data_IF_222794891133
#
_entry.id   IF_222794891133
#
_cell.length_a   1.000
_cell.length_b   1.000
_cell.length_c   1.000
_cell.angle_alpha   90.00
_cell.angle_beta   90.00
_cell.angle_gamma   90.00
#
_symmetry.space_group_name_H-M   'P 1'
#
loop_
_entity.id
_entity.type
_entity.pdbx_description
1 polymer ?
#
# COMPACT_ATOMS: atom_id res chain seq x y z
N UNK A 1 -41.54 -1.11 -49.04
CA UNK A 1 -42.06 -0.23 -47.57
C UNK A 1 -41.38 -1.00 -46.04
N UNK A 2 -40.28 -0.20 -45.71
CA UNK A 2 -40.14 -0.76 -44.07
C UNK A 2 -40.49 -0.59 -43.29
N UNK A 3 -41.20 -1.68 -42.25
CA UNK A 3 -42.06 -1.52 -40.90
C UNK A 3 -41.14 -0.98 -40.00
N UNK A 4 -40.52 -0.24 -39.46
CA UNK A 4 -39.46 0.03 -38.53
C UNK A 4 -40.36 0.17 -37.19
N UNK A 5 -40.05 -1.32 -36.51
CA UNK A 5 -40.85 -1.32 -35.00
C UNK A 5 -40.10 -0.74 -34.20
N UNK A 6 -40.63 0.43 -33.40
CA UNK A 6 -39.95 1.34 -32.94
C UNK A 6 -40.32 0.62 -31.34
N UNK A 7 -39.22 -0.41 -30.85
CA UNK A 7 -39.19 -0.45 -29.63
C UNK A 7 -39.68 0.36 -28.52
N UNK A 8 -40.79 0.90 -28.07
CA UNK A 8 -40.37 1.58 -26.51
C UNK A 8 -40.14 1.35 -25.57
N UNK A 9 -38.91 1.36 -24.91
CA UNK A 9 -38.33 1.23 -24.05
C UNK A 9 -39.04 1.43 -23.05
N UNK A 10 -39.95 0.62 -22.62
CA UNK A 10 -40.27 1.32 -21.14
C UNK A 10 -39.76 1.08 -19.85
N UNK A 11 -39.61 2.36 -19.63
CA UNK A 11 -38.93 2.23 -18.02
C UNK A 11 -39.76 1.98 -17.07
N UNK A 12 -40.05 0.57 -16.69
CA UNK A 12 -40.85 0.34 -15.07
C UNK A 12 -40.52 1.32 -14.50
N UNK A 13 -41.04 1.30 -13.46
CA UNK A 13 -41.06 2.60 -12.37
C UNK A 13 -40.12 1.95 -10.84
N UNK A 14 -40.50 0.13 -10.94
CA UNK A 14 -39.49 -0.30 -10.16
C UNK A 14 -37.87 -0.50 -10.95
N UNK A 15 -37.71 -0.61 -12.06
CA UNK A 15 -36.61 -0.03 -12.55
C UNK A 15 -35.88 1.04 -12.00
N UNK A 16 -36.32 2.40 -12.30
CA UNK A 16 -36.10 3.42 -11.97
C UNK A 16 -36.09 3.20 -10.23
N UNK A 17 -36.89 2.86 -9.20
CA UNK A 17 -36.37 2.80 -8.08
C UNK A 17 -35.10 2.30 -7.64
N UNK A 18 -34.79 1.12 -8.66
CA UNK A 18 -33.34 0.31 -8.43
C UNK A 18 -32.54 1.33 -8.73
N UNK A 19 -32.46 1.65 -9.75
CA UNK A 19 -31.09 2.73 -10.41
C UNK A 19 -31.42 4.00 -9.23
N UNK A 20 -32.12 3.95 -8.70
CA UNK A 20 -32.03 5.39 -7.49
C UNK A 20 -31.23 4.94 -6.67
N UNK A 21 -32.16 4.19 -5.90
CA UNK A 21 -31.34 3.03 -4.66
C UNK A 21 -30.14 3.09 -4.99
N UNK A 22 -29.41 2.48 -6.20
CA UNK A 22 -28.38 1.68 -6.27
C UNK A 22 -27.05 3.58 -6.28
N UNK A 23 -27.89 4.21 -7.12
CA UNK A 23 -27.02 5.13 -7.30
C UNK A 23 -27.15 6.27 -6.08
N UNK A 24 -27.80 6.22 -4.95
CA UNK A 24 -27.89 6.30 -3.79
C UNK A 24 -26.85 5.28 -2.76
N UNK A 25 -26.94 4.39 -2.92
CA UNK A 25 -25.65 2.90 -2.01
C UNK A 25 -24.67 3.69 -2.40
N UNK A 26 -24.21 3.84 -3.74
CA UNK A 26 -22.86 3.94 -4.52
C UNK A 26 -22.86 5.53 -4.07
N UNK A 27 -23.63 6.50 -3.99
CA UNK A 27 -22.68 7.75 -3.55
C UNK A 27 -23.05 7.42 -1.74
N UNK A 28 -23.26 7.18 -1.21
CA UNK A 28 -23.43 6.58 0.56
C UNK A 28 -21.94 5.59 0.67
N UNK A 29 -21.69 5.12 -0.19
CA UNK A 29 -20.08 3.94 0.18
C UNK A 29 -19.13 4.92 -0.26
N UNK A 30 -19.44 5.85 -1.21
CA UNK A 30 -18.11 6.66 -1.49
C UNK A 30 -18.24 7.51 -0.20
N UNK A 31 -19.08 8.04 -0.18
CA UNK A 31 -19.26 8.93 1.07
C UNK A 31 -18.34 8.73 2.70
N UNK A 32 -19.11 7.20 2.47
CA UNK A 32 -18.17 6.54 3.89
C UNK A 32 -16.66 5.57 3.24
N UNK A 33 -16.41 5.65 2.38
CA UNK A 33 -15.25 4.97 2.44
C UNK A 33 -13.77 4.52 2.94
N UNK A 34 -13.73 6.56 3.41
CA UNK A 34 -12.71 6.24 4.32
C UNK A 34 -12.81 5.72 6.05
N UNK A 35 -14.16 6.10 6.51
CA UNK A 35 -14.52 4.61 7.54
C UNK A 35 -14.25 3.40 7.25
N UNK A 36 -15.09 3.10 6.42
CA UNK A 36 -14.57 1.36 5.62
C UNK A 36 -13.26 0.64 5.56
N UNK A 37 -12.65 1.96 5.13
CA UNK A 37 -11.22 1.75 4.62
C UNK A 37 -10.17 1.61 6.61
N UNK A 38 -10.51 2.19 7.61
CA UNK A 38 -10.34 2.61 8.13
C UNK A 38 -10.56 0.64 9.48
N UNK A 39 -12.06 0.59 9.05
CA UNK A 39 -12.77 -0.75 9.46
C UNK A 39 -11.83 -2.09 9.22
N UNK A 40 -11.81 -2.00 7.73
CA UNK A 40 -10.95 -2.97 7.24
C UNK A 40 -9.14 -3.34 7.65
N UNK A 41 -8.89 -1.87 7.96
CA UNK A 41 -7.52 -2.00 8.24
C UNK A 41 -7.67 -2.31 9.64
N UNK A 42 -8.52 -1.93 10.39
CA UNK A 42 -8.24 -2.38 11.70
C UNK A 42 -8.92 -4.17 11.82
N UNK A 43 -9.54 -4.52 11.27
CA UNK A 43 -10.14 -6.00 11.23
C UNK A 43 -8.57 -7.06 10.62
N UNK A 44 -7.92 -5.99 9.94
CA UNK A 44 -6.79 -7.35 9.42
C UNK A 44 -5.50 -7.45 10.55
N UNK A 45 -5.45 -5.97 11.35
CA UNK A 45 -5.13 -5.72 12.75
C UNK A 45 -5.69 -6.72 13.36
N UNK A 46 -6.95 -6.84 13.93
CA UNK A 46 -7.54 -7.65 14.84
C UNK A 46 -7.34 -9.46 14.36
N UNK A 47 -6.99 -9.42 13.07
CA UNK A 47 -6.85 -10.86 12.53
C UNK A 47 -5.61 -11.63 13.41
N UNK A 48 -4.49 -10.36 13.01
CA UNK A 48 -2.95 -10.41 13.34
C UNK A 48 -2.85 -10.94 14.80
N UNK A 49 -3.27 -9.66 15.50
CA UNK A 49 -3.11 -10.09 16.78
C UNK A 49 -4.00 -10.77 17.71
N UNK A 50 -5.42 -11.73 16.89
CA UNK A 50 -5.89 -12.73 17.82
C UNK A 50 -4.96 -14.05 18.52
N UNK A 51 -4.42 -14.54 17.80
CA UNK A 51 -3.72 -16.07 18.04
C UNK A 51 -2.59 -15.31 19.08
N UNK A 52 -2.37 -14.02 19.59
CA UNK A 52 -1.35 -13.67 20.15
C UNK A 52 -2.15 -13.49 21.44
N UNK A 53 -3.49 -12.61 21.58
CA UNK A 53 -4.27 -12.25 22.65
C UNK A 53 -4.80 -13.52 23.02
N UNK A 54 -5.36 -14.94 22.34
CA UNK A 54 -5.71 -16.05 22.22
C UNK A 54 -4.40 -16.66 23.53
N UNK A 55 -3.28 -16.70 22.68
CA UNK A 55 -2.32 -17.35 23.91
C UNK A 55 -1.98 -17.07 25.45
N UNK A 56 -1.39 -15.60 25.05
CA UNK A 56 -1.77 -15.19 26.50
C UNK A 56 -2.67 -14.26 27.64
N UNK A 57 -4.07 -15.38 26.85
CA UNK A 57 -5.73 -15.57 27.24
C UNK A 57 -5.39 -17.17 28.01
N UNK A 58 -4.66 -17.61 27.41
CA UNK A 58 -4.37 -19.46 27.98
C UNK A 58 -3.05 -19.02 28.94
N UNK A 59 -2.84 -18.12 29.65
CA UNK A 59 -1.88 -17.98 30.28
C UNK A 59 -2.52 -17.53 31.76
N UNK A 60 -3.91 -17.51 31.80
CA UNK A 60 -4.55 -16.86 32.99
C UNK A 60 -4.95 -15.35 32.76
N UNK A 61 -4.47 -14.71 32.02
CA UNK A 61 -4.54 -13.39 31.63
C UNK A 61 -6.03 -13.17 31.07
N UNK A 62 -7.05 -12.02 31.56
CA UNK A 62 -8.16 -11.85 31.13
C UNK A 62 -8.63 -11.08 30.01
N UNK A 63 -9.62 -11.76 29.17
CA UNK A 63 -9.57 -11.72 28.04
C UNK A 63 -9.15 -9.97 27.58
N UNK A 64 -9.89 -8.69 27.99
CA UNK A 64 -9.87 -7.73 27.61
C UNK A 64 -8.39 -7.14 28.10
N UNK A 65 -8.01 -7.57 29.24
CA UNK A 65 -5.64 -7.41 29.67
C UNK A 65 -5.01 -7.48 28.47
N UNK A 66 -5.52 -8.52 28.10
CA UNK A 66 -4.66 -9.98 26.75
C UNK A 66 -4.83 -9.29 25.61
N UNK A 67 -5.46 -8.74 25.35
CA UNK A 67 -5.56 -8.17 23.87
C UNK A 67 -4.86 -6.54 23.97
N UNK A 68 -5.43 -5.53 25.60
CA UNK A 68 -4.96 -4.52 25.42
C UNK A 68 -2.78 -4.40 25.63
N UNK A 69 -2.61 -5.48 26.12
CA UNK A 69 -1.36 -5.62 25.95
C UNK A 69 -0.44 -6.09 24.50
N UNK A 70 -1.12 -6.96 24.16
CA UNK A 70 -0.81 -7.46 22.51
C UNK A 70 -1.33 -6.20 21.42
N UNK A 71 -2.11 -5.53 21.97
CA UNK A 71 -2.47 -4.33 20.58
C UNK A 71 -1.55 -3.13 21.43
N UNK A 72 -1.14 -2.54 22.98
CA UNK A 72 -0.31 -1.61 22.57
C UNK A 72 1.17 -2.17 22.89
N UNK A 73 1.53 -3.64 22.48
CA UNK A 73 2.98 -4.13 22.28
C UNK A 73 3.18 -4.35 20.87
N UNK A 74 2.18 -4.00 19.88
CA UNK A 74 1.94 -4.27 18.03
C UNK A 74 2.33 -2.71 18.21
N UNK A 75 1.13 -1.94 18.28
CA UNK A 75 1.57 -0.39 18.24
C UNK A 75 3.18 0.36 18.90
N UNK A 76 2.99 0.11 19.85
CA UNK A 76 4.23 -0.04 20.41
C UNK A 76 5.58 -0.30 19.37
N UNK A 77 5.71 -1.64 19.26
CA UNK A 77 6.43 -2.05 18.13
C UNK A 77 7.18 -0.93 16.89
N UNK A 78 5.47 -0.46 16.15
CA UNK A 78 5.53 -0.13 14.96
C UNK A 78 6.23 1.62 15.34
N UNK A 79 5.44 2.55 16.55
CA UNK A 79 5.83 3.79 16.62
C UNK A 79 7.64 3.57 17.05
N UNK A 80 8.10 2.63 17.71
CA UNK A 80 8.94 2.39 18.16
C UNK A 80 9.90 2.32 16.86
N UNK A 81 10.17 1.60 15.83
CA UNK A 81 10.48 1.34 14.44
C UNK A 81 10.11 2.72 13.73
N UNK A 82 9.30 3.35 13.77
CA UNK A 82 8.82 4.59 12.95
C UNK A 82 9.85 5.74 13.83
N UNK A 83 9.97 5.72 14.95
CA UNK A 83 10.84 7.08 15.83
C UNK A 83 12.49 6.66 14.78
N UNK A 84 12.81 5.68 14.82
CA UNK A 84 14.19 5.05 14.78
C UNK A 84 14.20 5.48 12.79
N UNK A 85 13.24 5.29 12.33
CA UNK A 85 12.88 5.03 10.72
C UNK A 85 13.33 6.45 10.08
N UNK A 86 12.39 6.89 10.74
CA UNK A 86 11.33 8.32 10.23
C UNK A 86 12.98 9.77 9.93
N UNK A 87 13.64 9.74 11.03
CA UNK A 87 14.84 10.51 10.78
C UNK A 87 15.37 10.21 9.36
N UNK A 88 15.66 8.96 9.11
CA UNK A 88 16.35 8.41 8.40
C UNK A 88 15.40 8.41 6.95
N UNK A 89 14.46 8.76 6.86
CA UNK A 89 13.13 8.39 5.71
C UNK A 89 13.26 10.38 5.49
N UNK A 90 13.40 10.99 6.29
CA UNK A 90 13.11 12.45 6.63
C UNK A 90 14.87 13.20 5.56
N UNK A 91 15.91 12.46 5.81
CA UNK A 91 16.84 12.84 5.37
C UNK A 91 17.30 12.28 4.32
N UNK A 92 17.55 11.13 4.00
CA UNK A 92 17.16 10.80 2.67
C UNK A 92 16.50 11.15 1.69
N UNK A 93 14.87 11.12 2.00
CA UNK A 93 14.05 11.64 1.31
C UNK A 93 14.05 13.21 1.05
N UNK A 94 14.90 14.14 1.88
CA UNK A 94 15.23 15.42 1.27
C UNK A 94 16.08 15.88 0.68
N UNK A 95 17.26 14.55 0.80
CA UNK A 95 18.98 14.52 -0.34
C UNK A 95 18.12 14.35 -1.51
N UNK A 96 17.25 13.19 -1.44
CA UNK A 96 16.57 12.63 -2.59
C UNK A 96 16.38 13.97 -3.79
N UNK A 97 15.25 14.84 -2.71
CA UNK A 97 14.35 15.74 -3.46
C UNK A 97 15.33 17.18 -3.82
N UNK A 98 16.39 17.00 -2.79
CA UNK A 98 17.21 18.34 -3.29
C UNK A 98 18.22 17.91 -4.93
N UNK A 99 18.57 16.71 -4.52
CA UNK A 99 19.59 16.17 -5.65
C UNK A 99 18.46 15.59 -6.89
N UNK A 100 16.96 15.75 -7.06
CA UNK A 100 16.40 15.19 -8.14
C UNK A 100 16.60 15.82 -9.48
N UNK A 101 17.26 16.87 -9.86
CA UNK A 101 17.62 17.48 -10.68
C UNK A 101 18.61 17.40 -11.26
N UNK A 102 19.91 16.99 -10.61
CA UNK A 102 21.11 16.08 -10.54
C UNK A 102 20.59 14.71 -11.28
N UNK A 103 20.33 13.77 -10.71
CA UNK A 103 19.55 12.25 -10.58
C UNK A 103 18.99 12.53 -12.17
N UNK A 104 18.13 13.04 -12.37
CA UNK A 104 17.67 13.71 -13.63
C UNK A 104 18.88 13.67 -14.43
N UNK A 105 19.41 14.84 -14.63
CA UNK A 105 20.23 14.59 -15.83
C UNK A 105 21.50 13.77 -16.15
N UNK A 106 21.65 13.07 -15.02
CA UNK A 106 22.26 11.65 -15.36
C UNK A 106 21.91 10.77 -15.73
N UNK A 107 20.07 10.87 -15.15
CA UNK A 107 19.71 9.69 -16.18
C UNK A 107 19.59 10.03 -17.45
N UNK A 108 19.25 11.11 -18.08
CA UNK A 108 19.22 11.75 -19.41
C UNK A 108 20.85 11.78 -20.02
N UNK A 109 22.18 12.16 -19.49
CA UNK A 109 23.23 11.52 -20.00
C UNK A 109 23.56 10.18 -19.85
N UNK A 110 23.19 9.56 -19.11
CA UNK A 110 23.36 7.95 -19.21
C UNK A 110 22.37 7.53 -20.42
N UNK A 111 21.81 7.53 -21.07
CA UNK A 111 20.57 7.34 -22.47
C UNK A 111 21.59 7.86 -23.38
N UNK A 112 22.96 7.41 -23.32
CA UNK A 112 23.79 7.45 -24.39
C UNK A 112 23.61 6.93 -26.06
N UNK A 113 23.11 5.71 -25.92
CA UNK A 113 22.08 5.33 -27.35
C UNK A 113 21.29 6.55 -27.99
N UNK A 114 20.10 6.23 -27.02
CA UNK A 114 19.50 7.68 -27.22
C UNK A 114 19.67 8.89 -27.46
N UNK A 115 20.89 9.68 -26.68
CA UNK A 115 21.54 10.83 -27.13
C UNK A 115 22.32 10.82 -28.96
N UNK A 116 23.07 9.66 -28.79
CA UNK A 116 23.44 9.66 -30.35
C UNK A 116 22.20 9.58 -31.00
N UNK A 117 21.75 8.88 -31.41
CA UNK A 117 20.51 8.62 -32.21
C UNK A 117 19.83 10.07 -32.31
N UNK A 118 19.28 10.89 -31.43
CA UNK A 118 18.53 11.96 -31.55
C UNK A 118 20.03 13.34 -32.11
N UNK A 119 20.83 12.82 -31.63
CA UNK A 119 22.33 13.80 -32.58
C UNK A 119 22.00 13.57 -33.93
N UNK A 120 22.25 12.15 -34.07
CA UNK A 120 22.26 12.10 -35.56
C UNK A 120 21.34 12.78 -36.55
N UNK A 121 19.62 13.21 -35.70
CA UNK A 121 18.66 12.84 -36.11
C UNK A 121 18.35 15.07 -35.80
N UNK A 122 19.03 15.74 -35.15
CA UNK A 122 18.95 16.58 -34.97
C UNK A 122 18.40 17.47 -34.16
N UNK A 123 17.50 16.39 -32.99
CA UNK A 123 16.52 16.29 -32.64
C UNK A 123 16.87 16.70 -30.96
N UNK A 124 17.97 16.43 -30.65
CA UNK A 124 18.95 16.24 -29.51
C UNK A 124 18.18 17.67 -28.49
N UNK A 125 18.06 18.99 -29.04
CA UNK A 125 17.96 19.95 -28.01
C UNK A 125 16.10 19.68 -28.00
N UNK A 126 15.48 19.50 -28.86
CA UNK A 126 14.48 19.30 -28.84
C UNK A 126 13.57 18.02 -27.57
N UNK A 127 14.57 16.76 -27.63
CA UNK A 127 14.44 15.73 -26.80
C UNK A 127 14.32 16.05 -25.14
N UNK A 128 15.93 16.54 -25.26
CA UNK A 128 16.16 17.31 -24.08
C UNK A 128 15.22 18.34 -23.44
N UNK A 129 14.65 19.59 -24.01
CA UNK A 129 13.85 20.55 -23.49
C UNK A 129 12.75 19.61 -23.41
N UNK A 130 12.02 18.64 -23.73
CA UNK A 130 11.01 18.02 -23.52
C UNK A 130 11.33 17.30 -22.52
N UNK A 131 12.07 16.76 -22.01
CA UNK A 131 12.40 15.73 -20.93
C UNK A 131 12.38 16.72 -19.96
N UNK A 132 13.44 17.68 -19.62
CA UNK A 132 13.03 18.62 -18.76
C UNK A 132 11.58 19.20 -18.23
N UNK A 133 10.94 19.50 -19.27
CA UNK A 133 9.31 19.95 -18.65
C UNK A 133 8.82 18.63 -18.13
N UNK A 134 9.18 17.80 -18.22
CA UNK A 134 8.44 16.46 -17.45
C UNK A 134 9.12 16.49 -15.91
N UNK A 135 10.61 16.76 -15.45
CA UNK A 135 10.98 16.86 -14.68
C UNK A 135 10.45 17.43 -13.20
N UNK A 136 9.51 18.70 -13.56
CA UNK A 136 8.94 19.04 -11.83
C UNK A 136 6.98 17.87 -12.27
N UNK A 137 7.06 17.51 -12.46
CA UNK A 137 5.97 16.44 -12.46
C UNK A 137 6.11 14.88 -12.08
N UNK A 138 7.18 14.69 -12.67
CA UNK A 138 7.98 13.42 -11.98
C UNK A 138 8.44 13.65 -10.62
N UNK A 139 9.47 15.18 -10.02
CA UNK A 139 9.49 15.51 -8.79
C UNK A 139 8.41 15.05 -8.06
N UNK A 140 7.59 15.67 -8.02
CA UNK A 140 5.90 15.99 -7.36
C UNK A 140 5.31 14.55 -6.96
N UNK A 141 5.44 13.76 -8.19
CA UNK A 141 4.92 12.10 -8.27
C UNK A 141 5.61 11.74 -7.16
N UNK A 142 6.95 11.81 -6.87
CA UNK A 142 7.89 11.18 -6.33
C UNK A 142 7.55 11.63 -4.66
N UNK A 143 8.15 12.82 -4.85
CA UNK A 143 7.62 13.34 -3.47
C UNK A 143 5.94 13.22 -2.76
N UNK A 144 5.02 13.31 -3.62
CA UNK A 144 4.03 12.66 -3.21
C UNK A 144 3.79 11.48 -2.72
N UNK A 145 4.64 10.56 -3.04
CA UNK A 145 4.28 9.28 -2.35
C UNK A 145 5.02 9.15 -0.98
N UNK A 146 6.30 9.65 -1.29
CA UNK A 146 6.66 9.73 0.02
C UNK A 146 5.96 10.25 0.96
N UNK A 147 5.37 11.89 1.10
CA UNK A 147 4.61 12.66 1.74
C UNK A 147 3.27 11.61 1.74
N UNK A 148 2.30 10.75 0.93
CA UNK A 148 1.60 10.10 1.43
C UNK A 148 1.98 9.06 2.39
N UNK A 149 2.67 8.73 2.44
CA UNK A 149 3.30 7.24 3.30
C UNK A 149 3.53 8.63 4.89
N UNK A 150 4.35 9.38 4.83
CA UNK A 150 4.48 10.12 6.20
C UNK A 150 3.26 10.43 6.42
N UNK A 151 2.54 11.23 6.04
CA UNK A 151 1.26 11.73 6.06
C UNK A 151 0.28 10.73 6.87
N UNK A 152 0.05 9.11 6.47
CA UNK A 152 -0.74 8.33 7.05
C UNK A 152 -0.18 8.20 8.07
N UNK A 153 1.25 8.49 8.62
CA UNK A 153 1.68 8.07 10.08
C UNK A 153 1.39 9.35 10.85
N UNK A 154 0.70 10.50 10.45
CA UNK A 154 0.87 11.40 11.06
C UNK A 154 -0.58 11.87 11.73
N UNK A 155 -1.39 11.25 11.30
CA UNK A 155 -3.00 11.17 11.70
C UNK A 155 -2.56 10.21 12.95
N UNK A 156 -2.24 11.06 13.84
CA UNK A 156 -3.05 10.18 15.06
C UNK A 156 -4.28 9.72 15.37
N UNK A 157 -5.10 11.28 15.09
CA UNK A 157 -6.59 10.15 15.09
C UNK A 157 -7.12 8.51 14.36
N UNK A 158 -6.52 8.68 13.22
CA UNK A 158 -6.99 7.60 12.45
C UNK A 158 -6.20 6.02 13.58
N UNK A 159 -4.54 6.35 13.61
CA UNK A 159 -4.37 5.22 14.58
C UNK A 159 -4.77 4.82 15.50
N UNK A 160 -5.19 6.25 16.76
CA UNK A 160 -6.20 5.82 17.62
C UNK A 160 -8.00 5.39 17.39
N UNK A 161 -8.09 5.47 15.98
CA UNK A 161 -9.19 5.22 15.87
C UNK A 161 -8.94 3.67 15.40
N UNK A 162 -7.85 3.22 14.75
CA UNK A 162 -7.02 1.42 14.40
C UNK A 162 -7.22 0.93 15.59
N UNK A 163 -6.43 1.22 16.57
CA UNK A 163 -6.04 1.03 17.91
C UNK A 163 -7.22 0.53 18.58
N UNK A 164 -8.32 1.36 18.85
CA UNK A 164 -9.77 1.18 19.31
C UNK A 164 -10.45 0.13 19.05
N UNK A 165 -10.97 0.27 17.34
CA UNK A 165 -11.62 -0.72 16.26
C UNK A 165 -10.61 -1.90 16.91
N UNK A 166 -9.48 -2.20 16.11
CA UNK A 166 -8.64 -3.48 16.58
C UNK A 166 -8.88 -3.96 18.09
N UNK A 167 -8.94 -3.72 19.06
CA UNK A 167 -9.24 -3.81 20.46
C UNK A 167 -10.52 -4.46 20.42
N UNK A 168 -11.78 -3.52 19.92
CA UNK A 168 -12.99 -3.80 20.16
C UNK A 168 -13.41 -5.20 19.45
N UNK A 169 -12.76 -5.17 18.60
CA UNK A 169 -13.20 -6.57 17.26
C UNK A 169 -12.50 -7.93 18.08
N UNK A 170 -11.40 -7.79 18.47
CA UNK A 170 -10.92 -9.20 19.39
C UNK A 170 -11.44 -9.26 20.65
N UNK A 171 -11.70 -7.63 21.61
CA UNK A 171 -12.38 -8.54 22.65
C UNK A 171 -14.05 -9.14 22.41
N UNK A 172 -14.63 -8.29 21.79
CA UNK A 172 -15.76 -8.64 21.02
C UNK A 172 -15.92 -9.47 20.00
N UNK A 173 -15.28 -10.99 20.71
CA UNK A 173 -15.40 -11.90 19.23
C UNK A 173 -16.32 -12.06 18.52
N UNK A 174 -17.72 -11.86 19.53
CA UNK A 174 -19.35 -12.00 18.33
C UNK A 174 -19.49 -10.71 18.21
N UNK A 175 -19.08 -9.52 17.93
CA UNK A 175 -19.60 -8.43 17.29
C UNK A 175 -19.66 -8.66 15.69
N UNK A 176 -18.68 -9.14 15.23
CA UNK A 176 -19.06 -9.71 13.80
C UNK A 176 -20.24 -10.65 13.37
N UNK A 177 -20.16 -11.94 13.97
CA UNK A 177 -21.26 -13.20 14.34
C UNK A 177 -22.15 -12.48 14.30
N UNK A 178 -22.72 -11.49 15.65
CA UNK A 178 -24.10 -11.07 16.14
C UNK A 178 -24.79 -10.09 15.02
N UNK A 179 -23.41 -8.71 14.55
CA UNK A 179 -24.22 -8.08 13.09
C UNK A 179 -24.62 -8.54 11.98
N UNK A 180 -24.00 -9.54 11.58
CA UNK A 180 -24.10 -11.15 10.71
C UNK A 180 -25.51 -12.06 11.13
N UNK A 181 -25.58 -12.20 12.10
CA UNK A 181 -27.20 -12.98 12.71
C UNK A 181 -28.01 -12.04 12.49
N UNK A 182 -28.11 -10.66 12.83
CA UNK A 182 -29.18 -9.83 12.73
C UNK A 182 -29.48 -9.45 11.91
N UNK A 183 -28.84 -9.49 10.47
CA UNK A 183 -29.19 -9.01 8.97
C UNK A 183 -29.61 -10.57 8.35
N UNK A 184 -28.82 -11.57 8.66
CA UNK A 184 -29.01 -12.71 7.69
C UNK A 184 -30.54 -13.80 8.31
N UNK A 185 -31.04 -14.52 7.47
CA UNK A 185 -32.45 -15.09 7.84
C UNK A 185 -31.66 -16.32 8.02
N UNK A 186 -32.90 -16.71 9.30
CA UNK A 186 -32.22 -17.52 10.27
C UNK A 186 -31.93 -19.19 9.97
N UNK A 187 -32.12 -19.54 8.64
CA UNK A 187 -31.60 -20.89 8.28
C UNK A 187 -29.62 -20.44 7.58
N UNK A 188 -29.57 -19.38 7.45
CA UNK A 188 -28.20 -19.21 7.17
C UNK A 188 -27.13 -18.60 8.30
N UNK A 189 -27.55 -18.59 9.08
CA UNK A 189 -27.02 -18.02 10.35
C UNK A 189 -25.83 -19.16 10.94
N UNK A 190 -25.94 -20.13 10.92
CA UNK A 190 -24.89 -21.59 11.59
C UNK A 190 -23.88 -20.96 10.15
N UNK A 191 -23.62 -21.22 8.79
CA UNK A 191 -23.35 -21.12 8.16
C UNK A 191 -22.34 -19.82 7.58
N UNK A 192 -22.72 -18.46 7.55
CA UNK A 192 -22.56 -17.51 7.62
C UNK A 192 -21.44 -17.34 9.12
N UNK A 193 -22.05 -17.72 10.21
CA UNK A 193 -21.38 -17.65 11.04
C UNK A 193 -19.79 -18.34 10.80
N UNK A 194 -19.69 -19.34 10.72
CA UNK A 194 -18.37 -20.15 10.25
C UNK A 194 -17.83 -20.02 8.73
N UNK A 195 -18.25 -19.22 7.91
CA UNK A 195 -17.60 -18.90 6.95
C UNK A 195 -16.84 -17.55 7.68
N UNK A 196 -17.33 -16.50 8.40
CA UNK A 196 -16.93 -15.37 9.02
C UNK A 196 -15.30 -16.18 9.70
N UNK A 197 -15.95 -16.81 10.72
CA UNK A 197 -14.78 -17.54 11.47
C UNK A 197 -13.30 -17.70 10.55
N UNK A 198 -13.64 -18.46 9.37
CA UNK A 198 -12.87 -19.03 8.81
C UNK A 198 -11.78 -17.81 7.74
N UNK A 199 -12.71 -17.10 7.13
CA UNK A 199 -12.28 -15.81 6.87
C UNK A 199 -11.04 -15.29 7.62
N UNK A 200 -11.36 -14.69 8.77
CA UNK A 200 -10.66 -14.27 10.14
C UNK A 200 -9.39 -14.98 10.25
N UNK A 201 -9.35 -16.20 9.95
CA UNK A 201 -8.59 -17.44 10.57
C UNK A 201 -7.50 -16.87 9.32
N UNK A 202 -8.08 -17.43 7.78
CA UNK A 202 -7.30 -17.12 6.50
C UNK A 202 -6.45 -15.50 6.40
N UNK A 203 -7.33 -14.74 6.70
CA UNK A 203 -7.07 -13.40 6.51
C UNK A 203 -5.79 -13.13 7.62
N UNK A 204 -5.79 -13.68 9.15
CA UNK A 204 -4.41 -13.58 9.98
C UNK A 204 -3.54 -14.57 9.65
N UNK A 205 -4.12 -15.64 9.26
CA UNK A 205 -2.55 -16.36 8.33
C UNK A 205 -2.07 -15.46 7.10
N UNK A 206 -2.64 -15.31 6.45
CA UNK A 206 -2.04 -14.80 5.22
C UNK A 206 -1.52 -12.80 5.86
N UNK A 207 -1.80 -12.00 6.04
CA UNK A 207 -1.32 -11.01 6.76
C UNK A 207 0.49 -11.39 7.73
N UNK A 208 0.10 -12.21 8.72
CA UNK A 208 1.57 -12.73 9.11
C UNK A 208 2.42 -13.40 8.04
N UNK A 209 2.02 -13.64 6.97
CA UNK A 209 2.92 -14.35 5.73
C UNK A 209 3.13 -12.97 5.37
N UNK A 210 2.58 -11.62 5.15
CA UNK A 210 2.52 -10.78 4.07
C UNK A 210 3.28 -9.70 4.94
N UNK A 211 3.38 -9.81 5.69
CA UNK A 211 4.07 -9.01 7.19
C UNK A 211 5.85 -9.35 7.40
N UNK A 212 5.99 -11.22 7.27
CA UNK A 212 7.07 -11.79 7.01
C UNK A 212 8.09 -11.09 5.68
N UNK A 213 7.25 -11.67 4.47
CA UNK A 213 7.88 -11.38 2.82
C UNK A 213 7.92 -10.07 2.65
N UNK A 214 6.96 -8.89 3.38
CA UNK A 214 7.50 -7.61 3.04
C UNK A 214 8.66 -7.38 3.94
N UNK A 215 9.44 -7.81 5.33
CA UNK A 215 10.22 -7.80 5.66
C UNK A 215 11.46 -8.12 5.11
N UNK A 216 11.31 -9.73 4.92
CA UNK A 216 12.40 -10.11 3.78
C UNK A 216 12.72 -9.72 2.80
N UNK A 217 11.64 -8.77 1.64
CA UNK A 217 12.08 -8.18 0.47
C UNK A 217 12.75 -6.85 0.89
N UNK A 218 12.49 -6.42 2.21
CA UNK A 218 12.83 -5.34 2.32
C UNK A 218 14.43 -5.16 3.16
N UNK A 219 14.75 -6.26 3.71
CA UNK A 219 16.11 -6.67 3.77
C UNK A 219 17.19 -7.17 2.70
N UNK A 220 16.56 -7.76 1.75
CA UNK A 220 17.09 -8.68 0.78
C UNK A 220 17.52 -7.34 -0.41
N UNK A 221 16.28 -6.33 -0.52
CA UNK A 221 16.32 -5.24 -1.29
C UNK A 221 17.30 -4.23 -0.63
N UNK A 222 17.47 -4.11 0.46
CA UNK A 222 18.48 -2.97 1.00
C UNK A 222 20.09 -3.77 0.95
N UNK A 223 20.27 -4.91 1.24
CA UNK A 223 21.78 -5.72 0.99
C UNK A 223 21.93 -5.72 -0.40
N UNK A 224 20.54 -5.94 -1.37
CA UNK A 224 21.15 -5.71 -2.80
C UNK A 224 21.74 -4.08 -3.35
N UNK A 225 21.19 -3.13 -2.66
CA UNK A 225 21.33 -1.76 -2.84
C UNK A 225 22.42 -1.55 -2.51
N UNK A 226 23.21 -1.96 -1.25
CA UNK A 226 24.35 -1.82 -0.96
C UNK A 226 25.28 -2.16 -1.58
N UNK A 227 25.13 -3.54 -2.08
CA UNK A 227 25.88 -4.82 -2.73
C UNK A 227 26.45 -3.60 -4.08
N UNK A 228 25.29 -3.17 -4.99
CA UNK A 228 25.33 -2.58 -6.27
C UNK A 228 25.53 -0.86 -6.25
N UNK A 229 25.87 -0.43 -4.45
CA UNK A 229 26.13 0.91 -4.46
C UNK A 229 25.25 1.99 -4.55
N UNK A 230 23.77 1.95 -4.46
CA UNK A 230 22.79 2.27 -4.80
C UNK A 230 22.71 3.49 -3.83
N UNK A 231 22.65 5.02 -4.08
CA UNK A 231 22.44 5.80 -3.07
C UNK A 231 21.13 5.44 -2.72
N UNK A 232 20.63 6.24 -1.23
CA UNK A 232 19.08 5.99 -1.09
C UNK A 232 18.56 4.44 -0.49
N UNK A 233 19.92 3.58 -0.32
CA UNK A 233 19.53 2.03 -0.44
C UNK A 233 18.49 2.03 0.43
N UNK A 234 18.37 2.65 1.94
CA UNK A 234 17.76 2.19 2.80
C UNK A 234 16.04 2.82 3.02
N UNK A 235 16.66 4.04 2.59
CA UNK A 235 14.82 4.60 2.15
C UNK A 235 14.08 3.88 0.94
N UNK A 236 14.65 3.73 -0.16
CA UNK A 236 14.49 2.87 -1.36
C UNK A 236 14.14 0.94 -0.86
N UNK A 237 14.81 0.40 -0.30
CA UNK A 237 14.25 -0.73 0.86
C UNK A 237 13.04 -0.51 1.45
N UNK A 238 12.95 0.40 2.56
CA UNK A 238 11.54 0.83 3.42
C UNK A 238 10.93 0.87 2.55
N UNK A 239 10.40 1.53 1.39
CA UNK A 239 9.66 2.12 0.28
C UNK A 239 9.03 0.34 -0.24
N UNK A 240 10.36 -0.44 -1.06
CA UNK A 240 9.91 -1.80 -1.25
C UNK A 240 9.19 -2.40 -0.31
N UNK A 241 9.58 -2.57 0.68
CA UNK A 241 8.92 -3.04 2.12
C UNK A 241 7.63 -2.90 2.16
N UNK A 242 7.45 -1.24 2.39
CA UNK A 242 5.73 -1.05 2.52
C UNK A 242 4.77 -1.74 1.39
N UNK A 243 5.26 -1.29 0.39
CA UNK A 243 4.63 -1.77 -1.08
C UNK A 243 4.81 -3.13 -1.74
N UNK A 244 4.91 -4.28 -0.80
CA UNK A 244 5.27 -5.61 -0.85
C UNK A 244 3.96 -5.73 -0.13
N UNK A 245 3.11 -4.68 0.95
CA UNK A 245 2.23 -5.14 1.46
C UNK A 245 1.31 -5.53 0.57
N UNK A 246 0.83 -5.27 -0.82
CA UNK A 246 0.34 -5.26 -1.92
C UNK A 246 0.69 -6.26 -3.07
N UNK A 247 0.23 -7.21 -2.95
CA UNK A 247 0.96 -8.29 -3.40
C UNK A 247 0.57 -8.28 -5.20
N UNK A 248 1.69 -8.64 -5.62
CA UNK A 248 2.06 -8.40 -7.34
C UNK A 248 1.78 -6.90 -8.20
N UNK A 249 1.20 -6.52 -7.48
CA UNK A 249 1.51 -4.57 -7.68
C UNK A 249 2.68 -4.04 -7.04
N UNK A 250 2.68 -4.60 -5.63
CA UNK A 250 3.86 -3.94 -4.95
C UNK A 250 5.51 -4.05 -5.07
N UNK A 251 5.54 -5.54 -5.68
CA UNK A 251 7.07 -5.28 -5.77
C UNK A 251 7.22 -4.85 -7.78
N UNK A 252 6.01 -4.89 -8.29
CA UNK A 252 6.15 -3.47 -9.51
C UNK A 252 6.60 -2.52 -9.93
N UNK A 253 5.93 -1.35 -8.61
CA UNK A 253 5.73 -0.15 -8.69
C UNK A 253 7.45 0.04 -7.65
N UNK A 254 7.69 -0.90 -6.23
CA UNK A 254 8.71 -0.95 -5.43
C UNK A 254 10.01 -0.72 -6.39
N UNK A 255 10.02 -1.49 -7.84
CA UNK A 255 11.11 -1.45 -8.44
C UNK A 255 11.68 -0.31 -8.93
N UNK A 256 10.85 0.66 -9.16
CA UNK A 256 11.02 2.02 -10.30
C UNK A 256 11.62 2.76 -9.74
N UNK A 257 11.46 3.15 -8.58
CA UNK A 257 12.91 4.29 -8.34
C UNK A 257 13.80 3.43 -7.74
N UNK A 258 14.45 2.42 -6.77
CA UNK A 258 15.83 2.57 -7.34
C UNK A 258 16.27 1.91 -8.65
N UNK A 259 15.30 1.11 -9.75
CA UNK A 259 16.05 1.45 -11.09
C UNK A 259 16.61 2.60 -11.08
N UNK A 260 15.60 3.88 -11.24
CA UNK A 260 16.17 5.00 -11.64
C UNK A 260 17.12 5.78 -10.85
N UNK A 261 17.31 5.39 -9.46
CA UNK A 261 18.57 5.81 -8.82
C UNK A 261 19.51 5.19 -9.33
N UNK A 262 19.43 3.99 -9.51
CA UNK A 262 20.91 2.67 -10.09
C UNK A 262 21.35 3.49 -10.94
N UNK A 263 20.54 3.88 -12.47
CA UNK A 263 20.99 3.97 -13.80
C UNK A 263 21.31 5.46 -13.59
N UNK A 264 21.12 6.58 -12.67
CA UNK A 264 21.39 7.83 -12.55
C UNK A 264 23.32 7.50 -12.05
N UNK A 265 23.41 6.67 -11.32
CA UNK A 265 24.69 6.53 -10.57
C UNK A 265 25.95 6.22 -11.36
N UNK A 266 26.48 5.52 -11.92
CA UNK A 266 27.48 5.07 -12.66
C UNK A 266 27.63 5.17 -14.03
N UNK A 267 29.04 4.70 -14.73
CA UNK A 267 29.89 4.70 -15.74
C UNK A 267 29.36 3.35 -16.31
N UNK A 268 28.71 1.91 -15.16
CA UNK A 268 28.11 1.18 -15.85
C UNK A 268 26.31 1.14 -15.23
N UNK A 269 25.50 2.69 -15.20
CA UNK A 269 24.39 2.46 -15.33
C UNK A 269 23.45 1.38 -15.84
N UNK A 270 23.44 1.25 -16.91
CA UNK A 270 22.79 0.02 -17.76
C UNK A 270 22.64 -1.11 -16.65
N UNK A 271 23.62 -1.57 -16.74
CA UNK A 271 24.21 -3.23 -15.71
C UNK A 271 23.79 -3.08 -14.53
N UNK A 272 24.07 -1.71 -13.74
CA UNK A 272 23.78 -2.03 -12.26
C UNK A 272 22.31 -1.83 -12.37
N UNK A 273 21.03 -0.55 -13.51
CA UNK A 273 19.68 -1.16 -13.42
C UNK A 273 19.14 -2.26 -13.45
N UNK A 274 19.67 -3.07 -14.38
CA UNK A 274 19.03 -4.59 -14.73
C UNK A 274 19.44 -5.24 -13.72
N UNK A 275 21.07 -5.17 -13.09
CA UNK A 275 20.43 -5.85 -11.84
C UNK A 275 20.06 -5.58 -10.46
N UNK A 276 19.61 -4.59 -10.69
CA UNK A 276 18.37 -4.02 -9.37
C UNK A 276 17.03 -4.51 -10.17
N UNK A 277 16.47 -4.80 -11.49
CA UNK A 277 15.25 -5.33 -11.99
C UNK A 277 15.36 -6.78 -12.02
N UNK A 278 16.65 -7.45 -11.61
CA UNK A 278 16.97 -8.96 -11.35
C UNK A 278 16.64 -8.77 -10.19
N UNK A 279 16.17 -7.82 -9.41
CA UNK A 279 16.38 -8.33 -7.49
C UNK A 279 15.11 -8.43 -6.75
N UNK A 280 14.43 -7.51 -7.89
CA UNK A 280 12.72 -7.62 -7.97
C UNK A 280 11.85 -8.80 -8.85
N UNK A 281 12.28 -9.60 -9.38
CA UNK A 281 11.88 -10.74 -10.30
C UNK A 281 12.31 -12.17 -9.04
#
# INVERSE_FOLDING_TARGET
MSHYHEQLITISTKSLLKIVFFGLLLWFLWFVRDILFLFFVALLFAALIEPFANWLSKHRIPRGLAVLFVVLGLFGIIAMLMTMLMPIILSEGLSLSENFGALWDRFLSGAVVLKDFASQMGILDQITASAHSFEPDIAMAATGIFSTVTGLFQSVFSIILVIVLTYYLVVQEDVAKQFFKAVAPDHYRPYISQLIARIRYKLGYWLRGQLVLSLLVGVLVYIGLLILGVEYALLLALFAAIMEVVPYLGPVIAAVPPMFVAFSGSEQSMISALMVLLLFI
#
